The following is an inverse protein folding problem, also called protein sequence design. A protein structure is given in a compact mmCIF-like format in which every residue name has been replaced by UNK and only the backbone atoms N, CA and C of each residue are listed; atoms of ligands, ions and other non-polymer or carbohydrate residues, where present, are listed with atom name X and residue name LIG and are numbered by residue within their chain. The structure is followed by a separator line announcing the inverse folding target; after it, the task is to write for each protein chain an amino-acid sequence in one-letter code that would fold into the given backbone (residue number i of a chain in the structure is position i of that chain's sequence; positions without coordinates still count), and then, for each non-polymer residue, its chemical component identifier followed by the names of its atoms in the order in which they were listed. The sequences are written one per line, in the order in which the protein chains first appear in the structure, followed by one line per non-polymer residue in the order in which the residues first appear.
data_IF_154603489627
#
_entry.id   IF_154603489627
#
_cell.length_a   1.000
_cell.length_b   1.000
_cell.length_c   1.000
_cell.angle_alpha   90.00
_cell.angle_beta   90.00
_cell.angle_gamma   90.00
#
_symmetry.space_group_name_H-M   'P 1'
#
loop_
_entity.id
_entity.type
_entity.pdbx_description
1 polymer ?
#
# COMPACT_ATOMS: atom_id res chain seq x y z
N UNK A 1 44.37 -16.21 39.23
CA UNK A 1 43.53 -16.36 40.87
C UNK A 1 43.38 -15.11 40.73
N UNK A 2 42.27 -15.03 41.26
CA UNK A 2 40.99 -13.65 42.01
C UNK A 2 41.45 -13.56 43.24
N UNK A 3 42.19 -12.00 43.51
CA UNK A 3 42.26 -11.79 45.16
C UNK A 3 41.60 -10.48 44.99
N UNK A 4 40.83 -10.33 46.10
CA UNK A 4 40.07 -9.11 46.23
C UNK A 4 39.83 -8.20 47.29
N UNK A 5 39.03 -7.33 47.07
CA UNK A 5 38.97 -5.88 48.09
C UNK A 5 40.44 -5.20 49.05
N UNK A 6 40.40 -4.28 48.23
CA UNK A 6 39.98 -3.22 49.94
C UNK A 6 38.56 -1.81 49.59
N UNK A 7 38.08 -1.96 49.84
CA UNK A 7 36.78 -0.74 50.05
C UNK A 7 37.88 0.56 50.96
N UNK A 8 38.12 1.47 50.33
CA UNK A 8 38.05 2.71 50.98
C UNK A 8 37.01 3.59 50.93
N UNK A 9 36.20 4.00 51.64
CA UNK A 9 35.48 4.66 51.50
C UNK A 9 36.24 6.42 51.63
N UNK A 10 35.48 7.45 51.12
CA UNK A 10 35.84 8.44 51.59
C UNK A 10 35.02 9.98 50.32
N UNK A 11 33.92 10.39 51.09
CA UNK A 11 33.16 11.79 50.69
C UNK A 11 34.10 13.01 50.25
N UNK A 12 33.49 13.38 49.18
CA UNK A 12 33.87 14.89 49.07
C UNK A 12 32.70 15.49 48.00
N UNK A 13 31.73 16.28 48.61
CA UNK A 13 30.98 16.96 48.10
C UNK A 13 31.46 18.11 47.66
N UNK A 14 31.14 19.14 46.44
CA UNK A 14 31.51 20.07 45.76
C UNK A 14 30.15 20.35 44.75
N UNK A 15 29.30 20.69 44.85
CA UNK A 15 28.39 21.35 44.33
C UNK A 15 28.46 22.43 43.63
N UNK A 16 29.31 22.88 42.24
CA UNK A 16 29.13 24.12 41.69
C UNK A 16 27.84 24.18 40.72
N UNK A 17 27.13 24.86 40.91
CA UNK A 17 25.77 25.46 39.99
C UNK A 17 26.11 26.21 39.65
N UNK A 18 26.39 26.73 38.37
CA UNK A 18 26.06 27.83 37.24
C UNK A 18 26.58 28.06 36.18
N UNK A 19 25.28 28.44 35.43
CA UNK A 19 24.47 29.32 34.25
C UNK A 19 24.68 27.91 33.07
N UNK A 20 23.36 28.10 32.36
CA UNK A 20 23.19 27.71 31.32
C UNK A 20 23.72 28.87 30.41
N UNK A 21 24.51 28.37 29.11
CA UNK A 21 24.73 29.24 27.89
C UNK A 21 24.20 28.22 26.67
N UNK A 22 23.62 28.55 26.14
CA UNK A 22 22.55 28.84 24.87
C UNK A 22 23.28 28.56 23.89
N UNK A 23 23.56 26.85 23.49
CA UNK A 23 24.43 27.02 22.13
C UNK A 23 22.93 26.08 20.92
N UNK A 24 22.53 27.34 20.64
CA UNK A 24 21.44 27.42 19.27
C UNK A 24 22.11 26.73 18.01
N UNK A 25 22.51 25.46 17.79
CA UNK A 25 22.48 25.32 16.54
C UNK A 25 22.13 23.66 16.12
N UNK A 26 21.44 23.41 16.64
CA UNK A 26 20.40 22.24 16.01
C UNK A 26 19.24 22.15 15.42
N UNK A 27 19.16 23.24 14.27
CA UNK A 27 17.28 23.34 14.13
C UNK A 27 17.63 23.19 12.69
N UNK A 28 18.18 21.24 12.35
CA UNK A 28 17.31 21.48 11.69
C UNK A 28 16.17 19.99 12.41
N UNK A 29 15.20 21.17 11.71
CA UNK A 29 13.77 21.10 12.09
C UNK A 29 13.76 20.38 10.17
N UNK A 30 13.68 19.24 10.41
CA UNK A 30 13.21 18.38 9.55
C UNK A 30 11.63 18.60 9.68
N UNK A 31 11.46 19.34 8.89
CA UNK A 31 9.69 19.55 8.57
C UNK A 31 9.91 18.39 7.66
N UNK A 32 9.16 17.10 8.13
CA UNK A 32 9.11 16.20 7.54
C UNK A 32 7.45 16.60 7.32
N UNK A 33 7.62 17.87 5.72
CA UNK A 33 6.77 18.05 4.84
C UNK A 33 5.64 16.43 5.08
N UNK A 34 5.13 16.34 5.25
CA UNK A 34 3.64 15.51 5.10
C UNK A 34 3.21 16.02 3.82
N UNK A 35 3.74 15.70 2.65
CA UNK A 35 3.14 15.56 1.09
C UNK A 35 2.10 15.40 1.34
N UNK A 36 0.48 15.63 1.33
CA UNK A 36 -0.27 15.30 1.31
C UNK A 36 -0.53 14.82 0.38
N UNK A 37 0.52 13.77 -0.15
CA UNK A 37 0.23 12.53 -0.88
C UNK A 37 -1.41 12.19 -1.60
N UNK A 38 -1.13 13.41 -2.52
CA UNK A 38 -2.36 13.43 -3.20
C UNK A 38 -3.01 12.00 -4.64
N UNK A 39 -1.85 10.94 -3.88
CA UNK A 39 -1.90 9.81 -4.79
C UNK A 39 -2.15 8.73 -3.89
N UNK A 40 -2.73 7.64 -3.84
CA UNK A 40 -2.91 6.19 -3.46
C UNK A 40 -1.89 5.20 -4.07
N UNK A 41 -0.91 4.68 -3.34
CA UNK A 41 -0.86 3.40 -4.20
C UNK A 41 -1.92 2.07 -4.10
N UNK A 42 -1.98 1.52 -4.88
CA UNK A 42 -2.86 0.35 -5.20
C UNK A 42 -1.99 -0.81 -5.83
N UNK A 43 -1.89 -2.03 -5.37
CA UNK A 43 -1.54 -3.70 -5.86
C UNK A 43 -2.77 -4.03 -6.69
N UNK A 44 -2.60 -4.40 -7.84
CA UNK A 44 -3.06 -4.87 -8.59
C UNK A 44 -2.31 -6.40 -8.70
N UNK A 45 -3.31 -7.83 -8.64
CA UNK A 45 -2.76 -9.11 -9.17
C UNK A 45 -3.58 -9.38 -10.48
N UNK A 46 -3.52 -9.47 -11.53
CA UNK A 46 -4.18 -10.69 -12.27
C UNK A 46 -3.57 -12.00 -12.55
N UNK A 47 -4.92 -12.67 -12.22
CA UNK A 47 -5.29 -14.28 -12.46
C UNK A 47 -5.79 -14.97 -13.58
N UNK A 48 -5.50 -16.18 -13.84
CA UNK A 48 -6.28 -16.88 -15.27
C UNK A 48 -6.22 -18.44 -14.08
N UNK A 49 -7.53 -18.76 -13.76
CA UNK A 49 -7.69 -19.71 -12.50
C UNK A 49 -6.90 -19.26 -11.30
N UNK A 50 -6.40 -20.06 -10.99
CA UNK A 50 -5.26 -20.72 -10.08
C UNK A 50 -3.91 -19.71 -10.17
N UNK A 51 -3.48 -20.01 -11.36
CA UNK A 51 -2.55 -18.89 -11.89
C UNK A 51 -2.21 -17.43 -11.91
N UNK A 52 -1.61 -17.10 -11.06
CA UNK A 52 -0.79 -15.55 -11.16
C UNK A 52 -0.17 -15.62 -12.72
N UNK A 53 -0.57 -14.65 -13.06
CA UNK A 53 0.16 -14.05 -14.58
C UNK A 53 0.46 -12.98 -14.64
N UNK A 54 0.14 -11.50 -13.94
CA UNK A 54 0.98 -10.29 -13.61
C UNK A 54 0.94 -9.24 -12.59
N UNK A 55 1.25 -8.97 -11.76
CA UNK A 55 1.48 -8.12 -10.88
C UNK A 55 1.76 -6.81 -11.20
N UNK A 56 1.11 -5.23 -11.11
CA UNK A 56 1.33 -4.56 -10.77
C UNK A 56 1.26 -3.05 -9.95
N UNK A 57 2.08 -2.81 -9.49
CA UNK A 57 1.86 -1.10 -7.83
C UNK A 57 1.40 -0.13 -9.01
N UNK A 58 0.49 0.15 -8.66
CA UNK A 58 -0.21 1.92 -9.29
C UNK A 58 -0.45 3.03 -8.47
N UNK A 59 -0.39 4.42 -8.85
CA UNK A 59 -0.14 5.34 -8.08
C UNK A 59 -1.43 6.07 -8.88
N UNK A 60 -2.63 6.74 -7.95
CA UNK A 60 -4.16 6.56 -8.55
C UNK A 60 -4.73 8.18 -7.91
N UNK A 61 -4.83 9.46 -8.21
CA UNK A 61 -4.97 10.21 -7.46
C UNK A 61 -6.17 10.00 -7.02
N UNK A 62 -6.34 10.33 -5.37
CA UNK A 62 -7.21 10.22 -4.45
C UNK A 62 -8.66 10.87 -4.82
N UNK A 63 -9.18 11.95 -5.74
CA UNK A 63 -10.07 12.36 -6.52
C UNK A 63 -10.51 11.40 -7.14
N UNK A 64 -9.93 10.32 -7.60
CA UNK A 64 -10.43 9.01 -8.75
C UNK A 64 -9.39 7.60 -8.20
N UNK A 65 -10.09 7.80 -6.61
CA UNK A 65 -9.26 6.28 -6.39
C UNK A 65 -10.87 5.57 -6.24
N UNK A 66 -10.85 4.76 -7.74
CA UNK A 66 -11.63 3.56 -8.09
C UNK A 66 -11.00 2.50 -8.48
N UNK A 67 -11.24 1.41 -8.72
CA UNK A 67 -10.38 0.12 -8.94
C UNK A 67 -10.35 0.29 -10.71
N UNK A 68 -11.28 0.66 -11.49
CA UNK A 68 -11.35 1.29 -12.90
C UNK A 68 -10.13 1.79 -12.87
N UNK A 69 -9.78 2.87 -12.20
CA UNK A 69 -9.27 3.66 -12.80
C UNK A 69 -7.13 3.56 -12.61
N UNK A 70 -7.20 2.56 -11.04
CA UNK A 70 -5.71 2.20 -11.55
C UNK A 70 -5.93 0.55 -12.40
N UNK A 71 -6.94 -0.14 -12.78
CA UNK A 71 -7.11 -1.13 -13.80
C UNK A 71 -6.50 -0.81 -15.06
N UNK A 72 -7.16 0.30 -15.54
CA UNK A 72 -6.59 1.13 -17.23
C UNK A 72 -5.08 1.51 -16.94
N UNK A 73 -4.54 2.58 -15.53
CA UNK A 73 -3.28 2.70 -15.78
C UNK A 73 -2.63 0.85 -16.16
N UNK A 74 -2.87 0.28 -15.63
CA UNK A 74 -2.16 -0.85 -15.12
C UNK A 74 -1.96 -1.59 -16.49
N UNK A 75 -3.34 -2.38 -17.31
CA UNK A 75 -3.41 -3.28 -18.76
C UNK A 75 -4.09 -2.07 -19.04
N UNK A 76 -4.08 -2.95 -20.16
CA UNK A 76 -5.41 -2.47 -21.62
C UNK A 76 -7.00 -2.87 -21.23
N UNK A 77 -7.51 -2.75 -21.25
CA UNK A 77 -9.44 -2.54 -20.58
C UNK A 77 -10.24 -2.59 -21.30
N UNK A 78 -11.13 -3.50 -21.66
CA UNK A 78 -12.20 -3.06 -22.27
C UNK A 78 -12.94 -3.15 -21.53
N UNK A 79 -14.56 -2.11 -21.84
CA UNK A 79 -15.65 -2.38 -20.81
C UNK A 79 -16.88 -2.31 -21.65
N UNK A 80 -17.95 -3.25 -20.95
CA UNK A 80 -19.15 -2.62 -22.03
C UNK A 80 -20.64 -2.98 -20.67
N UNK A 81 -21.00 -1.58 -21.07
CA UNK A 81 -21.92 -0.98 -19.79
C UNK A 81 -21.72 -1.60 -18.45
N UNK A 82 -20.53 -1.17 -18.15
CA UNK A 82 -19.71 -1.45 -16.46
C UNK A 82 -19.07 -2.14 -16.40
N UNK A 83 -19.45 -3.48 -17.06
CA UNK A 83 -18.77 -4.99 -17.41
C UNK A 83 -17.18 -4.81 -17.96
N UNK A 84 -16.31 -5.52 -17.24
CA UNK A 84 -14.71 -5.24 -17.38
C UNK A 84 -15.09 -6.92 -18.36
N UNK A 85 -15.09 -6.54 -20.03
CA UNK A 85 -14.62 -7.55 -20.96
C UNK A 85 -13.71 -8.52 -21.31
N UNK A 86 -12.34 -7.91 -20.91
CA UNK A 86 -11.20 -7.53 -21.55
C UNK A 86 -10.08 -6.90 -20.75
N UNK A 87 -8.77 -7.79 -19.81
CA UNK A 87 -7.56 -7.43 -19.66
C UNK A 87 -6.73 -7.99 -20.40
N UNK A 88 -6.05 -6.91 -21.02
CA UNK A 88 -4.47 -7.42 -21.55
C UNK A 88 -5.02 -8.13 -22.55
N UNK A 89 -6.33 -8.04 -23.87
CA UNK A 89 -6.23 -9.45 -24.66
C UNK A 89 -7.21 -10.41 -24.04
N UNK A 90 -6.79 -10.62 -22.34
CA UNK A 90 -7.68 -12.09 -21.95
C UNK A 90 -8.87 -11.70 -22.28
N UNK A 91 -9.66 -12.15 -22.69
CA UNK A 91 -11.42 -11.83 -22.70
C UNK A 91 -12.59 -13.01 -22.20
N UNK A 92 -13.25 -12.67 -21.35
CA UNK A 92 -14.34 -13.26 -20.95
C UNK A 92 -14.77 -14.80 -22.24
N UNK A 93 -15.71 -15.78 -21.42
CA UNK A 93 -16.15 -16.52 -22.39
C UNK A 93 -17.76 -16.82 -22.09
N UNK A 94 -18.70 -15.99 -22.37
CA UNK A 94 -20.22 -16.03 -21.30
C UNK A 94 -20.65 -18.21 -21.60
N UNK A 95 -20.33 -18.17 -23.04
CA UNK A 95 -20.84 -19.87 -22.89
C UNK A 95 -20.14 -20.47 -22.56
N UNK A 96 -18.75 -20.66 -21.93
CA UNK A 96 -18.17 -21.40 -21.23
C UNK A 96 -18.54 -21.26 -19.54
N UNK A 97 -18.84 -19.91 -19.09
CA UNK A 97 -19.26 -19.47 -18.15
C UNK A 97 -18.12 -18.48 -17.26
N UNK A 98 -17.01 -18.19 -18.16
CA UNK A 98 -15.97 -17.63 -17.70
C UNK A 98 -15.75 -16.28 -17.49
N UNK A 99 -15.76 -15.50 -16.46
CA UNK A 99 -15.81 -14.04 -16.58
C UNK A 99 -14.41 -13.70 -15.43
N UNK A 100 -14.49 -12.38 -15.77
CA UNK A 100 -13.58 -11.16 -14.93
C UNK A 100 -14.53 -11.06 -13.55
N UNK A 101 -14.07 -12.08 -12.42
CA UNK A 101 -14.10 -11.50 -10.80
C UNK A 101 -13.36 -10.58 -10.34
N UNK A 102 -13.34 -9.96 -9.24
CA UNK A 102 -11.76 -9.14 -8.34
C UNK A 102 -12.63 -9.39 -6.76
N UNK A 103 -11.50 -9.28 -6.10
CA UNK A 103 -11.43 -9.07 -4.51
C UNK A 103 -10.39 -8.06 -4.50
N UNK A 104 -11.06 -7.23 -3.30
CA UNK A 104 -10.45 -6.64 -2.84
C UNK A 104 -10.21 -6.88 -1.41
N UNK A 105 -8.24 -6.92 -0.98
CA UNK A 105 -8.05 -7.20 0.10
C UNK A 105 -8.55 -8.88 0.62
N UNK A 106 -9.02 -9.60 -0.37
CA UNK A 106 -9.35 -11.19 -0.40
C UNK A 106 -10.42 -11.07 -0.03
N UNK A 107 -11.72 -9.82 0.01
CA UNK A 107 -13.36 -9.79 0.07
C UNK A 107 -13.37 -9.80 -1.82
N UNK A 108 -14.64 -10.97 -1.67
CA UNK A 108 -15.49 -10.42 -2.95
C UNK A 108 -15.66 -8.98 -2.97
N UNK A 109 -15.69 -8.15 -3.98
CA UNK A 109 -16.36 -7.19 -4.57
C UNK A 109 -18.36 -7.38 -4.90
N UNK A 110 -18.74 -6.27 -4.56
CA UNK A 110 -20.34 -6.04 -4.36
C UNK A 110 -21.01 -4.91 -5.70
N UNK A 111 -20.08 -4.40 -6.08
CA UNK A 111 -19.73 -3.25 -7.15
C UNK A 111 -18.74 -3.87 -8.36
N UNK A 112 -19.43 -2.85 -9.13
CA UNK A 112 -18.24 -2.78 -10.42
C UNK A 112 -17.14 -2.55 -10.17
N UNK A 113 -16.04 -2.11 -10.87
CA UNK A 113 -15.01 -1.66 -11.02
C UNK A 113 -14.58 -0.44 -11.00
N UNK A 114 -15.72 -0.17 -12.06
CA UNK A 114 -16.01 1.48 -12.28
C UNK A 114 -16.59 2.34 -11.07
N UNK A 115 -17.47 1.44 -10.03
CA UNK A 115 -18.12 2.50 -8.70
C UNK A 115 -17.26 1.87 -7.47
N UNK A 116 -16.52 0.84 -7.30
CA UNK A 116 -16.04 0.23 -6.24
C UNK A 116 -14.50 1.31 -6.38
N UNK A 117 -14.52 2.00 -5.12
CA UNK A 117 -13.78 2.98 -4.35
C UNK A 117 -12.49 1.72 -3.92
N UNK A 118 -11.14 2.47 -4.01
CA UNK A 118 -9.80 1.72 -3.02
C UNK A 118 -9.22 2.90 -2.54
N UNK A 119 -8.76 2.25 -1.35
CA UNK A 119 -7.71 2.85 0.06
C UNK A 119 -6.15 2.54 -0.66
N UNK A 120 -5.50 3.33 -0.09
CA UNK A 120 -4.04 3.27 -0.13
C UNK A 120 -3.58 2.02 0.08
N UNK A 121 -2.87 1.21 -0.37
CA UNK A 121 -2.34 -0.36 -0.36
C UNK A 121 -3.28 -1.40 -0.25
N UNK A 122 -4.45 -0.88 -1.02
CA UNK A 122 -5.34 -2.13 -1.58
C UNK A 122 -4.62 -2.90 -2.29
N UNK A 123 -5.12 -4.22 -2.17
CA UNK A 123 -4.37 -5.47 -2.70
C UNK A 123 -6.07 -5.87 -3.62
N UNK A 124 -6.00 -5.45 -5.27
CA UNK A 124 -7.22 -5.83 -5.77
C UNK A 124 -6.48 -7.21 -7.03
N UNK A 125 -7.33 -8.33 -6.33
CA UNK A 125 -7.02 -9.18 -7.78
C UNK A 125 -8.39 -9.49 -8.70
N UNK A 126 -7.89 -9.45 -9.74
CA UNK A 126 -8.92 -9.55 -10.51
C UNK A 126 -8.64 -11.05 -11.25
N UNK A 127 -9.53 -12.00 -11.52
CA UNK A 127 -9.27 -13.38 -11.66
C UNK A 127 -10.23 -13.75 -12.92
N UNK A 128 -9.88 -14.56 -14.00
CA UNK A 128 -10.50 -14.95 -15.02
C UNK A 128 -10.83 -16.29 -15.14
N UNK A 129 -11.69 -16.65 -14.46
CA UNK A 129 -12.27 -18.64 -14.54
C UNK A 129 -13.89 -18.69 -14.23
N UNK A 130 -14.04 -19.82 -14.65
CA UNK A 130 -15.20 -20.22 -14.45
C UNK A 130 -15.89 -20.05 -13.39
N UNK A 131 -17.18 -19.17 -13.54
CA UNK A 131 -18.32 -18.64 -12.21
C UNK A 131 -19.16 -20.08 -12.24
N UNK A 132 -19.06 -20.50 -11.32
CA UNK A 132 -20.05 -21.72 -10.52
C UNK A 132 -21.57 -21.17 -10.68
#
# INVERSE_FOLDING_TARGET
MKNKHKFSLLFTIVAFLTLFLTGCSNNSSSTAKKSSNNQITVNYTLKQGKKTVSDKSVKIPKKKAKVITGLKKAWKVQETKGFITSIDGKKQNPKKKIYWTYTINGKWATKGADKQAVANKDKVKFTLDKVK
#
